data_IF_804110143178
#
_entry.id   IF_804110143178
#
_cell.length_a   1.000
_cell.length_b   1.000
_cell.length_c   1.000
_cell.angle_alpha   90.00
_cell.angle_beta   90.00
_cell.angle_gamma   90.00
#
_symmetry.space_group_name_H-M   'P 1'
#
loop_
_entity.id
_entity.type
_entity.pdbx_description
1 polymer ?
#
# COMPACT_ATOMS: atom_id res chain seq x y z
N UNK A 1 -1.61 5.92 -15.86
CA UNK A 1 -2.26 5.62 -14.72
C UNK A 1 -2.66 4.84 -13.71
N UNK A 2 -2.11 4.09 -12.83
CA UNK A 2 -2.35 2.62 -12.24
C UNK A 2 -2.89 3.14 -10.94
N UNK A 3 -3.35 2.04 -10.29
CA UNK A 3 -3.54 2.29 -9.25
C UNK A 3 -2.80 2.61 -8.25
N UNK A 4 -1.56 1.46 -8.81
CA UNK A 4 -0.28 1.65 -7.58
C UNK A 4 -0.08 3.57 -7.87
N UNK A 5 0.15 4.06 -8.83
CA UNK A 5 0.25 5.74 -8.99
C UNK A 5 -0.78 6.34 -8.05
N UNK A 6 -2.18 6.10 -7.86
CA UNK A 6 -2.64 7.02 -7.24
C UNK A 6 -2.65 6.60 -5.91
N UNK A 7 -2.70 5.38 -5.29
CA UNK A 7 -2.11 5.29 -4.05
C UNK A 7 -0.84 5.99 -3.21
N UNK A 8 0.30 5.93 -4.14
CA UNK A 8 1.62 6.74 -4.34
C UNK A 8 1.04 8.12 -3.98
N UNK A 9 0.46 8.83 -4.91
CA UNK A 9 -0.67 9.99 -4.64
C UNK A 9 -1.22 10.68 -3.62
N UNK A 10 -1.76 9.77 -2.56
CA UNK A 10 -2.53 9.68 -1.48
C UNK A 10 -1.59 9.72 -0.48
N UNK A 11 -0.55 9.20 -0.45
CA UNK A 11 0.52 9.15 0.49
C UNK A 11 1.31 10.17 0.61
N UNK A 12 2.21 10.63 2.09
CA UNK A 12 3.09 11.66 1.85
C UNK A 12 4.14 10.86 1.06
N UNK A 13 5.23 11.87 0.68
CA UNK A 13 5.89 11.39 -0.49
C UNK A 13 6.80 10.14 0.38
N UNK A 14 7.69 10.72 1.71
CA UNK A 14 8.62 9.69 2.41
C UNK A 14 7.72 8.54 2.35
N UNK A 15 6.76 7.82 2.46
CA UNK A 15 5.78 6.71 2.63
C UNK A 15 5.93 5.88 1.28
N UNK A 16 5.38 6.91 0.24
CA UNK A 16 5.24 6.56 -0.77
C UNK A 16 6.55 6.08 -1.94
N UNK A 17 7.06 6.28 -1.65
CA UNK A 17 8.77 6.12 -2.15
C UNK A 17 9.14 4.89 -1.48
N UNK A 18 8.34 4.49 -0.60
CA UNK A 18 8.68 3.01 -0.50
C UNK A 18 7.37 1.76 -0.38
N UNK A 19 6.39 2.18 -1.79
CA UNK A 19 5.78 1.38 -1.72
C UNK A 19 5.85 0.96 -3.12
N UNK A 20 6.00 -0.61 -3.15
CA UNK A 20 6.32 -0.98 -4.25
C UNK A 20 5.07 -1.06 -5.55
N UNK A 21 3.98 -1.31 -4.98
CA UNK A 21 2.48 -1.73 -5.62
C UNK A 21 1.56 -1.52 -4.93
N UNK A 22 0.48 -1.29 -5.41
CA UNK A 22 -1.05 -1.58 -4.94
C UNK A 22 -2.10 -2.09 -5.89
N UNK A 23 -2.44 -2.89 -4.94
CA UNK A 23 -3.74 -3.97 -5.84
C UNK A 23 -5.40 -3.89 -5.38
N UNK A 24 -6.04 -4.37 -6.15
CA UNK A 24 -7.55 -4.22 -5.34
C UNK A 24 -8.12 -5.35 -6.08
N UNK A 25 -8.34 -6.52 -4.80
CA UNK A 25 -9.03 -7.65 -5.48
C UNK A 25 -9.86 -7.99 -4.63
N UNK A 26 -11.44 -7.76 -5.01
CA UNK A 26 -12.46 -8.20 -4.10
C UNK A 26 -12.57 -7.30 -3.02
N UNK A 27 -12.45 -6.30 -3.75
CA UNK A 27 -12.85 -4.89 -2.30
C UNK A 27 -11.63 -5.06 -1.64
N UNK A 28 -11.10 -5.85 -1.69
CA UNK A 28 -9.63 -5.53 -0.42
C UNK A 28 -8.36 -4.88 -1.42
N UNK A 29 -7.58 -3.92 -0.54
CA UNK A 29 -6.78 -3.80 -1.16
C UNK A 29 -5.50 -4.01 -0.92
N UNK A 30 -4.35 -4.08 -1.74
CA UNK A 30 -2.70 -4.87 -1.06
C UNK A 30 -1.75 -3.72 -1.52
N UNK A 31 -1.21 -3.20 -0.79
CA UNK A 31 -0.11 -2.63 -0.65
C UNK A 31 0.76 -3.21 -0.24
N UNK A 32 1.92 -3.20 -1.19
CA UNK A 32 3.27 -4.31 -0.95
C UNK A 32 4.69 -3.07 -0.53
N UNK A 33 5.31 -3.50 0.74
CA UNK A 33 6.03 -2.17 0.61
C UNK A 33 7.32 -3.03 0.55
N UNK A 34 8.53 -1.90 0.13
CA UNK A 34 9.71 -2.74 0.03
C UNK A 34 10.50 -2.64 1.75
N UNK A 35 9.80 -3.00 2.77
CA UNK A 35 10.33 -3.05 4.22
C UNK A 35 9.71 -3.20 4.83
N UNK A 36 9.56 -3.97 6.14
CA UNK A 36 8.80 -4.28 7.26
C UNK A 36 8.76 -3.03 8.47
N UNK A 37 9.72 -2.01 8.09
CA UNK A 37 9.41 -0.72 8.72
C UNK A 37 8.49 -0.09 7.93
N UNK A 38 8.87 0.21 6.52
CA UNK A 38 7.59 1.31 5.73
C UNK A 38 6.18 0.05 5.98
N UNK A 39 6.40 -1.07 6.15
CA UNK A 39 4.75 -1.59 6.25
C UNK A 39 4.27 -1.26 7.58
N UNK A 40 5.22 -0.88 8.85
CA UNK A 40 4.32 -0.65 10.18
C UNK A 40 4.20 0.76 9.80
N UNK A 41 5.06 1.76 9.24
CA UNK A 41 4.38 3.35 8.68
C UNK A 41 2.72 3.15 8.32
N UNK A 42 3.21 2.41 6.79
CA UNK A 42 1.76 2.50 6.14
C UNK A 42 0.81 1.85 7.13
N UNK A 43 0.48 0.85 7.85
CA UNK A 43 -0.53 0.43 8.89
C UNK A 43 -1.47 2.11 9.66
N UNK A 44 -0.27 2.48 10.46
CA UNK A 44 -0.43 3.64 11.00
C UNK A 44 -1.39 4.95 10.29
N UNK A 45 -1.28 4.30 8.89
CA UNK A 45 -1.84 5.76 8.03
C UNK A 45 -2.84 5.08 7.54
N UNK A 46 -3.20 3.77 8.20
CA UNK A 46 -4.06 2.86 7.39
C UNK A 46 -5.79 3.66 7.08
N UNK A 47 -6.29 4.59 8.64
CA UNK A 47 -7.59 4.84 8.10
C UNK A 47 -7.81 6.51 7.56
N UNK A 48 -6.87 6.99 7.03
CA UNK A 48 -6.46 8.18 6.85
C UNK A 48 -6.64 7.95 4.89
N UNK A 49 -5.93 6.59 5.24
CA UNK A 49 -5.60 6.43 3.61
C UNK A 49 -7.15 5.43 3.20
N UNK A 50 -7.78 4.62 4.12
CA UNK A 50 -9.15 4.29 3.25
C UNK A 50 -10.25 5.50 3.20
N UNK A 51 -9.69 6.56 3.74
CA UNK A 51 -10.65 7.69 3.79
C UNK A 51 -10.62 8.22 2.61
N UNK A 52 -9.66 8.90 1.80
CA UNK A 52 -8.55 9.12 0.89
C UNK A 52 -9.00 8.37 -0.38
N UNK A 53 -9.28 6.71 -0.17
CA UNK A 53 -9.35 6.18 -1.23
C UNK A 53 -10.91 6.18 -1.63
N UNK A 54 -11.71 6.24 -0.52
CA UNK A 54 -13.10 6.47 -0.33
C UNK A 54 -13.18 7.92 -1.63
N UNK A 55 -12.65 8.70 -1.46
CA UNK A 55 -12.82 10.15 -1.89
C UNK A 55 -12.64 10.06 -3.30
N UNK A 56 -11.70 9.08 -3.49
CA UNK A 56 -11.48 8.77 -4.85
C UNK A 56 -12.49 7.63 -5.82
N UNK A 57 -13.46 7.93 -5.04
CA UNK A 57 -14.72 6.49 -5.72
C UNK A 57 -13.88 5.34 -5.34
N UNK A 58 -13.03 4.78 -4.42
CA UNK A 58 -12.01 3.70 -4.77
C UNK A 58 -12.73 2.62 -3.04
N UNK A 59 -14.03 1.85 -3.37
CA UNK A 59 -14.12 0.87 -2.48
C UNK A 59 -13.46 0.50 -2.12
N UNK A 60 -12.69 0.06 -0.63
CA UNK A 60 -11.45 -0.84 -0.28
C UNK A 60 -12.44 -1.32 1.24
N UNK A 61 -13.11 -2.01 1.24
CA UNK A 61 -13.28 -2.76 2.55
C UNK A 61 -11.94 -2.83 3.54
N UNK A 62 -11.14 -3.47 3.20
CA UNK A 62 -9.79 -3.87 3.78
C UNK A 62 -8.73 -3.60 3.31
N UNK A 63 -7.92 -2.95 3.87
CA UNK A 63 -6.38 -2.79 3.67
C UNK A 63 -5.38 -3.66 3.95
N UNK A 64 -4.63 -4.11 2.80
CA UNK A 64 -4.09 -5.02 3.85
C UNK A 64 -2.43 -5.00 3.35
N UNK A 65 -1.42 -4.78 4.39
CA UNK A 65 -0.39 -4.23 3.93
C UNK A 65 1.01 -5.14 3.93
N UNK A 66 1.64 -5.55 2.84
CA UNK A 66 2.56 -6.65 3.03
C UNK A 66 4.09 -6.21 2.79
N UNK A 67 4.98 -7.27 2.65
CA UNK A 67 6.51 -6.69 2.99
C UNK A 67 6.80 -7.57 1.26
N UNK A 68 7.29 -6.68 0.27
CA UNK A 68 7.80 -7.39 -0.88
C UNK A 68 9.30 -8.53 -0.18
N UNK A 69 9.72 -9.59 -0.64
CA UNK A 69 10.54 -10.61 -0.30
C UNK A 69 11.53 -10.08 -0.87
N UNK A 70 12.82 -9.79 -0.07
CA UNK A 70 13.96 -9.45 -0.84
C UNK A 70 14.15 -10.11 -2.21
N UNK A 71 14.96 -9.82 -2.99
CA UNK A 71 15.20 -10.60 -4.16
C UNK A 71 16.17 -10.98 -4.23
N UNK A 72 16.31 -12.73 -4.23
CA UNK A 72 17.85 -13.54 -4.02
C UNK A 72 17.75 -14.25 -2.40
N UNK A 73 16.22 -13.95 -1.62
CA UNK A 73 16.54 -14.61 -0.45
C UNK A 73 16.57 -15.98 -0.76
N UNK A 74 17.63 -16.79 -0.36
CA UNK A 74 17.58 -18.26 -0.61
C UNK A 74 16.61 -18.88 0.20
N UNK A 75 15.86 -18.17 1.25
CA UNK A 75 15.00 -19.02 1.61
C UNK A 75 14.96 -20.08 2.39
N UNK A 76 14.89 -19.84 1.55
CA UNK A 76 14.47 -20.16 2.09
C UNK A 76 13.98 -21.40 2.40
#
# INVERSE_FOLDING_TARGET
AGLTDTVRGILPKNVAAHVVSASLRDERMIILADSPVWAARLRYLDPGVEKRLADLGIQANRIQIRVRAPAGDPGR
#
